data_IF_899419777876
#
_entry.id   IF_899419777876
#
_cell.length_a   1.000
_cell.length_b   1.000
_cell.length_c   1.000
_cell.angle_alpha   90.00
_cell.angle_beta   90.00
_cell.angle_gamma   90.00
#
_symmetry.space_group_name_H-M   'P 1'
#
loop_
_entity.id
_entity.type
_entity.pdbx_description
1 polymer ?
#
# COMPACT_ATOMS: atom_id res chain seq x y z
N UNK A 1 -23.44 -7.68 10.81
CA UNK A 1 -23.47 -9.04 9.59
C UNK A 1 -21.44 -9.61 10.75
N UNK A 2 -21.52 -10.90 10.48
CA UNK A 2 -20.16 -11.64 11.14
C UNK A 2 -19.21 -12.22 10.50
N UNK A 3 -19.49 -11.83 8.74
CA UNK A 3 -18.77 -12.01 7.36
C UNK A 3 -17.86 -11.45 6.76
N UNK A 4 -16.82 -12.06 6.45
CA UNK A 4 -15.85 -11.26 6.04
C UNK A 4 -16.48 -10.68 4.40
N UNK A 5 -16.05 -9.45 3.85
CA UNK A 5 -16.14 -9.27 2.58
C UNK A 5 -15.22 -9.21 1.85
N UNK A 6 -15.05 -9.64 1.00
CA UNK A 6 -14.45 -9.81 -0.23
C UNK A 6 -14.29 -8.90 -1.19
N UNK A 7 -13.38 -8.16 -1.95
CA UNK A 7 -13.42 -7.51 -3.08
C UNK A 7 -12.60 -7.70 -4.59
N UNK A 8 -13.28 -7.63 -5.41
CA UNK A 8 -12.58 -7.46 -6.56
C UNK A 8 -11.59 -5.90 -6.66
N UNK A 9 -10.30 -6.23 -7.03
CA UNK A 9 -9.66 -5.08 -7.31
C UNK A 9 -9.37 -4.52 -8.80
N UNK A 10 -9.30 -2.97 -8.32
CA UNK A 10 -9.22 -2.00 -9.87
C UNK A 10 -7.69 -1.99 -10.37
N UNK A 11 -7.63 -2.86 -11.47
CA UNK A 11 -6.01 -1.98 -12.01
C UNK A 11 -6.13 -0.99 -13.20
N UNK A 12 -4.85 -0.34 -13.12
CA UNK A 12 -3.86 0.68 -13.46
C UNK A 12 -2.92 0.21 -14.34
N UNK A 13 -2.78 0.93 -15.99
CA UNK A 13 -1.96 0.97 -16.24
C UNK A 13 -0.98 1.97 -15.90
N UNK A 14 -0.20 2.07 -15.94
CA UNK A 14 1.43 2.64 -15.59
C UNK A 14 2.16 2.45 -16.86
N UNK A 15 3.53 3.37 -17.48
CA UNK A 15 4.48 3.91 -18.07
C UNK A 15 5.11 2.84 -17.82
N UNK A 16 5.12 2.52 -16.03
CA UNK A 16 6.37 1.32 -15.84
C UNK A 16 5.71 -0.05 -15.69
N UNK A 17 4.23 -0.08 -15.77
CA UNK A 17 3.95 -1.65 -15.50
C UNK A 17 4.10 -2.57 -16.38
N UNK A 18 3.96 -3.65 -15.54
CA UNK A 18 4.37 -5.20 -16.26
C UNK A 18 2.78 -6.00 -16.07
N UNK A 19 3.43 -7.28 -16.39
CA UNK A 19 2.49 -8.68 -16.31
C UNK A 19 2.71 -9.37 -14.96
N UNK A 20 3.29 -9.15 -13.82
CA UNK A 20 3.75 -10.04 -13.04
C UNK A 20 2.43 -9.98 -12.23
N UNK A 21 1.48 -9.10 -11.96
CA UNK A 21 0.37 -9.42 -11.47
C UNK A 21 -0.42 -10.60 -12.17
N UNK A 22 -0.82 -10.45 -13.60
CA UNK A 22 -1.10 -11.61 -14.27
C UNK A 22 -0.37 -13.06 -13.83
N UNK A 23 0.88 -13.05 -13.77
CA UNK A 23 1.64 -13.67 -13.89
C UNK A 23 1.94 -14.59 -12.59
N UNK A 24 1.74 -13.72 -11.57
CA UNK A 24 1.78 -14.37 -10.47
C UNK A 24 0.93 -14.56 -9.11
N UNK A 25 -0.51 -13.88 -9.41
CA UNK A 25 -1.45 -14.11 -8.51
C UNK A 25 -2.79 -14.26 -9.93
N UNK A 26 -2.96 -14.83 -11.29
CA UNK A 26 -3.67 -15.02 -11.74
C UNK A 26 -5.14 -14.05 -12.16
N UNK A 27 -4.70 -12.65 -12.03
CA UNK A 27 -5.30 -11.69 -11.97
C UNK A 27 -5.31 -11.30 -13.89
N UNK A 28 -7.00 -10.94 -13.81
CA UNK A 28 -7.27 -10.38 -15.20
C UNK A 28 -6.69 -8.98 -15.54
N UNK A 29 -5.63 -8.61 -16.13
CA UNK A 29 -5.40 -7.49 -15.69
C UNK A 29 -5.62 -6.71 -17.55
N UNK A 30 -5.57 -5.44 -17.73
CA UNK A 30 -5.91 -4.86 -18.47
C UNK A 30 -4.93 -4.32 -19.86
N UNK A 31 -3.80 -4.96 -19.55
CA UNK A 31 -2.81 -4.92 -20.20
C UNK A 31 -1.22 -5.23 -19.89
N UNK A 32 -0.50 -5.44 -20.38
CA UNK A 32 1.09 -6.03 -20.59
C UNK A 32 1.58 -4.92 -19.40
N UNK A 33 0.99 -3.62 -19.30
CA UNK A 33 1.85 -2.64 -19.07
C UNK A 33 0.98 -2.19 -17.43
N UNK A 34 0.19 -3.29 -16.73
CA UNK A 34 -0.76 -2.95 -15.44
C UNK A 34 0.99 -2.68 -14.30
N UNK A 35 0.45 -1.83 -13.86
CA UNK A 35 1.56 -1.52 -12.55
C UNK A 35 1.02 -1.23 -11.39
N UNK A 36 -0.39 -1.39 -11.01
CA UNK A 36 -1.01 -0.94 -9.97
C UNK A 36 -2.56 -2.01 -9.74
N UNK A 37 -2.68 -2.84 -8.90
CA UNK A 37 -3.37 -3.36 -8.48
C UNK A 37 -3.74 -2.60 -7.20
N UNK A 38 -4.90 -2.23 -6.96
CA UNK A 38 -5.78 -1.45 -6.06
C UNK A 38 -6.48 -2.32 -5.28
N UNK A 39 -6.47 -3.37 -4.57
CA UNK A 39 -6.74 -4.44 -3.92
C UNK A 39 -8.34 -3.93 -2.70
N UNK A 40 -7.70 -2.95 -2.05
CA UNK A 40 -8.75 -2.43 -1.22
C UNK A 40 -9.01 -1.19 -1.16
N UNK A 41 -9.40 -0.23 -1.86
CA UNK A 41 -9.52 1.11 -2.09
C UNK A 41 -10.97 1.65 -2.20
N UNK A 42 -11.08 2.95 -1.43
CA UNK A 42 -12.40 3.90 -1.52
C UNK A 42 -12.09 5.20 -2.30
N UNK A 43 -10.93 4.78 -3.07
CA UNK A 43 -10.64 6.06 -3.68
C UNK A 43 -11.62 6.49 -4.74
N UNK A 44 -11.33 7.96 -5.27
CA UNK A 44 -12.48 8.01 -6.28
C UNK A 44 -11.69 7.30 -7.61
N UNK A 45 -10.42 7.63 -7.74
CA UNK A 45 -9.66 7.06 -8.98
C UNK A 45 -10.07 5.84 -9.63
N UNK A 46 -10.22 5.17 -8.48
CA UNK A 46 -10.49 3.89 -8.82
C UNK A 46 -11.02 3.12 -6.88
N UNK A 47 -11.93 2.34 -7.17
CA UNK A 47 -12.60 1.48 -5.64
C UNK A 47 -12.90 0.22 -6.39
N UNK A 48 -12.49 -0.43 -5.47
CA UNK A 48 -12.76 -1.97 -5.33
C UNK A 48 -13.96 -1.92 -5.13
N UNK A 49 -14.68 -3.25 -5.43
CA UNK A 49 -15.88 -3.89 -5.52
C UNK A 49 -16.31 -5.21 -4.57
N UNK A 50 -17.21 -4.82 -3.78
CA UNK A 50 -17.85 -6.52 -2.76
C UNK A 50 -17.82 -7.08 -4.13
N UNK A 51 -17.05 -8.80 -3.70
CA UNK A 51 -17.15 -9.85 -4.95
C UNK A 51 -18.33 -10.36 -5.11
N UNK A 52 -18.81 -10.50 -3.47
CA UNK A 52 -20.04 -11.52 -3.03
C UNK A 52 -20.55 -11.13 -2.24
N UNK A 53 -21.79 -12.00 -1.33
CA UNK A 53 -22.77 -12.02 -0.84
C UNK A 53 -23.89 -10.48 -0.78
N UNK A 54 -24.37 -10.26 0.33
CA UNK A 54 -25.66 -8.50 0.16
C UNK A 54 -25.05 -7.96 -0.18
N UNK A 55 -23.72 -6.90 -0.25
CA UNK A 55 -23.51 -6.38 -0.64
C UNK A 55 -22.31 -5.99 -2.61
N UNK A 56 -23.07 -7.36 -2.83
CA UNK A 56 -22.05 -7.93 -4.04
C UNK A 56 -22.66 -6.58 -5.27
N UNK A 57 -21.15 -6.14 -5.76
CA UNK A 57 -21.68 -5.03 -6.79
C UNK A 57 -20.94 -3.78 -6.13
N UNK A 58 -21.08 -3.85 -5.05
CA UNK A 58 -21.30 -2.18 -4.34
C UNK A 58 -19.90 -1.84 -4.35
N UNK A 59 -19.14 -0.51 -4.53
CA UNK A 59 -18.07 0.06 -4.44
C UNK A 59 -17.46 0.24 -2.71
N UNK A 60 -16.65 0.21 -2.20
CA UNK A 60 -15.98 0.51 -1.06
C UNK A 60 -16.40 1.55 -0.67
N UNK A 61 -15.95 2.61 -1.16
CA UNK A 61 -16.80 3.61 -1.15
C UNK A 61 -17.94 4.29 -0.79
N UNK A 62 -18.84 3.38 -1.24
CA UNK A 62 -20.04 3.44 -1.33
C UNK A 62 -20.69 2.80 0.06
N UNK A 63 -20.24 1.36 0.25
CA UNK A 63 -20.06 0.83 1.77
C UNK A 63 -19.94 1.45 2.72
N UNK A 64 -18.76 2.43 2.43
CA UNK A 64 -18.14 3.07 4.12
C UNK A 64 -19.12 4.11 4.14
N UNK A 65 -19.62 4.80 3.48
CA UNK A 65 -20.28 5.88 3.63
C UNK A 65 -22.42 5.21 3.61
N UNK A 66 -22.58 4.23 3.24
CA UNK A 66 -23.69 3.43 3.64
C UNK A 66 -23.98 2.68 5.19
N UNK A 67 -22.99 1.87 5.24
CA UNK A 67 -22.49 0.68 6.04
C UNK A 67 -21.88 1.33 7.25
N UNK A 68 -21.94 2.72 7.76
CA UNK A 68 -20.96 2.76 8.78
C UNK A 68 -20.70 1.77 9.70
N UNK A 69 -21.87 1.04 10.32
CA UNK A 69 -21.96 0.04 11.15
C UNK A 69 -20.81 -1.33 11.11
N UNK A 70 -20.26 -1.50 9.75
CA UNK A 70 -19.76 -2.38 9.03
C UNK A 70 -18.03 -1.99 9.51
N UNK A 71 -17.92 -0.36 10.08
CA UNK A 71 -16.50 0.02 10.09
C UNK A 71 -16.67 0.50 11.55
N UNK A 72 -17.16 0.15 12.47
CA UNK A 72 -17.67 0.37 14.01
C UNK A 72 -17.94 2.26 14.16
N UNK A 73 -18.34 2.75 12.57
CA UNK A 73 -18.29 4.22 12.90
C UNK A 73 -17.08 4.89 13.78
N UNK A 74 -16.20 4.55 13.17
CA UNK A 74 -14.75 5.25 13.04
C UNK A 74 -14.56 6.42 12.73
N UNK A 75 -14.09 7.29 13.22
CA UNK A 75 -14.31 9.41 12.90
C UNK A 75 -13.55 9.28 11.47
N UNK A 76 -13.88 9.04 10.49
CA UNK A 76 -13.24 10.01 9.30
C UNK A 76 -14.50 9.54 8.26
N UNK A 77 -14.34 10.80 7.56
CA UNK A 77 -15.30 11.82 6.84
C UNK A 77 -14.98 10.75 5.09
N UNK A 78 -13.91 10.12 5.16
CA UNK A 78 -13.76 8.99 4.19
C UNK A 78 -13.33 7.39 4.65
N UNK A 79 -13.18 6.87 3.87
CA UNK A 79 -12.42 5.50 3.85
C UNK A 79 -10.63 5.67 4.31
N UNK A 80 -10.26 5.33 5.16
CA UNK A 80 -8.88 5.57 5.89
C UNK A 80 -7.54 5.41 5.10
N UNK A 81 -7.49 4.36 4.64
CA UNK A 81 -7.16 3.33 4.02
C UNK A 81 -6.69 3.32 2.58
N UNK A 82 -5.65 2.66 1.67
CA UNK A 82 -5.53 2.22 0.44
C UNK A 82 -4.57 1.14 0.77
N UNK A 83 -5.16 -0.26 -0.32
CA UNK A 83 -3.43 -1.31 0.03
C UNK A 83 -3.48 -1.54 -1.52
N UNK A 84 -2.89 -1.73 -2.18
CA UNK A 84 -1.89 -1.86 -3.40
C UNK A 84 -0.99 -2.75 -3.53
N UNK A 85 -1.04 -3.66 -4.30
CA UNK A 85 0.06 -4.24 -5.41
C UNK A 85 0.47 -3.72 -5.94
N UNK A 86 2.09 -3.59 -6.29
CA UNK A 86 2.71 -2.84 -7.62
C UNK A 86 3.88 -3.38 -8.01
N UNK A 87 3.08 -3.67 -9.29
CA UNK A 87 4.78 -4.24 -10.26
C UNK A 87 5.39 -3.30 -10.95
N UNK A 88 6.66 -2.98 -10.20
CA UNK A 88 7.49 -2.14 -10.88
C UNK A 88 7.92 -2.78 -12.03
N UNK A 89 8.36 -3.40 -13.63
CA UNK A 89 8.65 -3.66 -14.29
C UNK A 89 9.76 -2.32 -14.88
N UNK A 90 9.50 -1.45 -14.83
CA UNK A 90 10.14 -0.20 -14.87
C UNK A 90 10.52 0.93 -13.94
N UNK A 91 11.72 1.82 -13.34
CA UNK A 91 11.68 2.61 -12.37
C UNK A 91 10.78 3.59 -12.25
N UNK A 92 9.87 3.50 -11.65
CA UNK A 92 8.70 4.50 -10.74
C UNK A 92 9.39 6.02 -10.76
N UNK A 93 9.00 7.04 -10.87
CA UNK A 93 9.14 8.58 -10.81
C UNK A 93 9.66 8.66 -9.51
N UNK A 94 10.90 9.27 -9.02
CA UNK A 94 11.14 10.25 -8.34
C UNK A 94 10.13 11.35 -7.59
N UNK A 95 10.02 10.64 -6.36
CA UNK A 95 8.26 11.77 -6.00
C UNK A 95 8.88 11.83 -4.88
N UNK A 96 7.76 12.65 -3.79
CA UNK A 96 7.58 12.93 -2.77
C UNK A 96 5.86 13.19 -2.59
N UNK A 97 5.90 12.73 -0.99
CA UNK A 97 4.05 13.09 -0.60
C UNK A 97 4.02 14.20 0.40
N UNK A 98 2.98 14.95 0.51
CA UNK A 98 2.16 15.80 1.41
C UNK A 98 1.96 14.98 2.41
N UNK A 99 1.72 15.89 3.93
CA UNK A 99 1.16 15.98 4.87
C UNK A 99 -0.39 15.89 4.66
N UNK A 100 -0.78 15.81 5.90
CA UNK A 100 -2.50 15.98 5.42
C UNK A 100 -2.80 17.70 5.39
N UNK A 101 -1.61 18.34 6.60
CA UNK A 101 -1.86 19.70 6.61
C UNK A 101 -1.72 20.66 4.98
N UNK A 102 -0.63 20.20 4.67
CA UNK A 102 -0.29 20.52 3.00
C UNK A 102 -0.91 20.27 2.17
N UNK A 103 -1.71 18.66 2.28
CA UNK A 103 -2.61 18.27 1.01
C UNK A 103 -3.51 18.71 1.38
N UNK A 104 -4.69 19.14 2.78
CA UNK A 104 -5.79 19.94 2.56
C UNK A 104 -5.47 21.29 2.19
N UNK A 105 -4.62 22.07 2.24
CA UNK A 105 -4.19 23.26 1.83
C UNK A 105 -4.28 23.51 0.34
N UNK A 106 -3.63 22.44 -0.40
CA UNK A 106 -3.34 22.57 -1.77
C UNK A 106 -3.29 21.74 -2.89
N UNK A 107 -4.57 20.54 -2.37
CA UNK A 107 -4.81 19.39 -3.45
C UNK A 107 -6.17 19.62 -2.89
N UNK A 108 -7.33 20.53 -3.08
CA UNK A 108 -8.66 20.45 -2.73
C UNK A 108 -9.14 19.37 -1.79
N UNK A 109 -8.85 19.46 -0.70
CA UNK A 109 -9.04 18.76 0.37
C UNK A 109 -9.08 17.21 0.59
N UNK A 110 -7.99 16.61 -0.17
CA UNK A 110 -7.33 15.19 -0.31
C UNK A 110 -6.46 15.23 1.05
N UNK A 111 -6.24 14.20 1.46
CA UNK A 111 -5.32 13.86 2.78
C UNK A 111 -3.95 13.85 2.22
N UNK A 112 -3.10 14.12 3.09
CA UNK A 112 -1.46 13.16 2.80
C UNK A 112 -1.31 11.91 2.43
N UNK A 113 -0.28 11.66 2.22
CA UNK A 113 -0.24 10.17 1.61
C UNK A 113 1.31 9.79 2.62
N UNK A 114 1.33 8.81 4.45
CA UNK A 114 2.27 8.63 4.62
C UNK A 114 1.90 7.36 4.00
N UNK A 115 2.77 6.39 3.70
CA UNK A 115 2.57 4.51 3.26
C UNK A 115 3.78 3.83 4.03
N UNK A 116 3.58 2.75 3.23
CA UNK A 116 4.73 1.40 3.61
C UNK A 116 4.49 0.56 2.52
N UNK A 117 5.58 -0.29 2.25
CA UNK A 117 6.35 -1.41 1.61
C UNK A 117 6.97 -2.64 1.85
N UNK A 118 6.22 -3.73 1.59
CA UNK A 118 6.07 -4.73 1.62
C UNK A 118 6.74 -5.24 0.10
N UNK A 119 8.07 -5.64 0.70
CA UNK A 119 8.56 -6.10 -0.72
C UNK A 119 8.36 -7.86 -1.06
N UNK A 120 7.15 -7.82 -1.58
CA UNK A 120 6.87 -9.19 -1.93
C UNK A 120 7.37 -10.08 -2.84
N UNK A 121 8.26 -9.43 -3.55
CA UNK A 121 9.33 -10.61 -4.71
C UNK A 121 10.10 -9.37 -5.51
N UNK A 122 11.70 -9.60 -5.66
CA UNK A 122 11.98 -9.10 -6.34
C UNK A 122 13.46 -9.62 -7.00
N UNK A 123 13.62 -8.76 -8.42
CA UNK A 123 14.75 -9.33 -8.99
C UNK A 123 16.50 -9.50 -8.23
N UNK A 124 17.42 -10.06 -8.32
CA UNK A 124 18.65 -9.71 -7.67
C UNK A 124 18.92 -8.28 -8.06
N UNK A 125 19.46 -7.94 -7.01
CA UNK A 125 20.27 -6.64 -6.91
C UNK A 125 19.55 -5.70 -7.04
N UNK A 126 18.26 -5.57 -7.26
CA UNK A 126 16.77 -4.61 -7.00
C UNK A 126 17.03 -3.59 -6.13
N UNK A 127 16.72 -1.98 -6.01
CA UNK A 127 17.01 -1.29 -5.30
C UNK A 127 15.78 -0.80 -4.91
N UNK A 128 15.17 0.16 -4.38
CA UNK A 128 14.66 1.70 -3.97
C UNK A 128 15.54 2.90 -3.85
N UNK A 129 15.09 3.60 -4.12
CA UNK A 129 15.52 5.39 -3.63
C UNK A 129 14.40 5.49 -2.66
N UNK A 130 15.24 5.96 -1.36
CA UNK A 130 14.66 6.13 0.06
C UNK A 130 15.74 7.20 0.08
N UNK A 131 15.19 8.48 0.11
CA UNK A 131 15.82 9.62 0.86
C UNK A 131 16.69 9.88 -0.04
N UNK A 132 17.12 11.70 0.31
CA UNK A 132 18.30 12.16 0.14
C UNK A 132 19.70 12.87 0.68
N UNK A 133 20.58 12.88 0.21
CA UNK A 133 22.25 13.22 0.72
C UNK A 133 22.28 15.36 1.19
N UNK A 134 21.48 15.85 0.80
CA UNK A 134 21.49 17.15 1.13
C UNK A 134 21.19 17.60 2.63
N UNK A 135 21.67 18.28 3.33
CA UNK A 135 21.99 18.98 4.59
C UNK A 135 20.88 19.83 4.61
N UNK A 136 20.61 20.65 3.62
CA UNK A 136 19.96 21.95 3.78
C UNK A 136 18.60 22.32 2.75
N UNK A 137 17.69 22.69 3.07
CA UNK A 137 16.48 23.04 1.53
C UNK A 137 17.25 23.40 0.48
N UNK A 138 18.14 24.46 0.63
CA UNK A 138 19.09 25.42 -0.36
C UNK A 138 20.07 24.69 -1.34
N UNK A 139 20.70 23.74 -0.20
CA UNK A 139 21.15 22.25 -0.80
C UNK A 139 20.62 21.44 -1.74
N UNK A 140 19.58 20.89 -1.23
CA UNK A 140 18.49 20.37 -1.70
C UNK A 140 17.87 20.95 -3.47
N UNK A 141 17.42 22.77 -3.06
CA UNK A 141 17.06 22.79 -4.48
C UNK A 141 17.92 22.85 -5.25
N UNK A 142 19.42 23.24 -4.91
CA UNK A 142 20.46 23.47 -5.86
C UNK A 142 20.90 22.26 -6.66
N UNK A 143 21.16 21.31 -6.12
CA UNK A 143 21.29 20.06 -6.30
C UNK A 143 20.03 19.38 -7.50
N UNK A 144 19.00 19.36 -6.82
CA UNK A 144 17.88 19.12 -7.66
C UNK A 144 17.81 20.14 -9.62
N UNK A 145 18.36 21.31 -8.92
CA UNK A 145 18.04 22.53 -10.50
C UNK A 145 19.01 22.03 -11.52
N UNK A 146 20.49 21.91 -10.97
CA UNK A 146 21.83 20.62 -11.51
C UNK A 146 21.26 19.57 -11.96
N UNK A 147 20.03 18.99 -11.43
CA UNK A 147 20.10 17.68 -12.04
C UNK A 147 21.26 16.47 -11.57
N UNK A 148 21.59 16.75 -10.10
CA UNK A 148 22.79 15.81 -9.50
C UNK A 148 21.87 14.71 -8.90
N UNK A 149 21.07 14.09 -9.22
CA UNK A 149 20.65 13.32 -8.78
C UNK A 149 20.98 11.95 -8.41
N UNK A 150 22.43 11.34 -9.14
CA UNK A 150 22.90 10.56 -8.63
C UNK A 150 23.89 11.13 -7.10
N UNK A 151 23.85 12.15 -7.31
CA UNK A 151 24.87 12.61 -5.67
C UNK A 151 23.75 12.78 -4.81
N UNK A 152 22.36 12.97 -4.72
CA UNK A 152 21.39 13.63 -4.36
C UNK A 152 20.83 12.24 -3.83
N UNK A 153 20.20 11.52 -4.41
CA UNK A 153 19.52 10.36 -4.37
C UNK A 153 19.97 9.32 -3.21
N UNK A 154 19.19 8.97 -2.23
CA UNK A 154 19.80 7.31 -1.47
C UNK A 154 19.48 6.27 -2.03
N UNK A 155 19.97 5.43 -2.59
CA UNK A 155 19.58 4.06 -3.21
C UNK A 155 19.70 2.81 -2.30
N UNK A 156 19.09 2.35 -2.41
CA UNK A 156 18.90 0.85 -0.91
C UNK A 156 18.97 -0.17 -1.53
N UNK A 157 19.60 -1.83 -1.50
CA UNK A 157 19.32 -2.62 -1.95
C UNK A 157 18.07 -3.43 -1.51
N UNK A 158 17.45 -3.88 -1.81
CA UNK A 158 16.18 -4.60 -1.06
C UNK A 158 16.26 -6.34 -1.14
N UNK A 159 15.73 -6.88 -0.85
CA UNK A 159 15.26 -8.57 -0.95
C UNK A 159 13.99 -8.59 -0.67
N UNK A 160 13.29 -9.80 -0.97
CA UNK A 160 12.02 -10.06 -0.68
C UNK A 160 11.45 -10.52 0.65
N UNK A 161 10.87 -9.91 1.65
CA UNK A 161 10.52 -9.93 2.84
C UNK A 161 10.94 -8.79 3.47
N UNK A 162 11.68 -7.87 2.91
CA UNK A 162 12.09 -6.67 3.53
C UNK A 162 10.54 -5.41 4.05
N UNK A 163 10.83 -4.69 4.92
CA UNK A 163 9.43 -3.70 4.96
C UNK A 163 10.29 -2.20 5.21
N UNK A 164 9.61 -1.17 4.45
CA UNK A 164 10.06 0.67 4.56
C UNK A 164 8.38 0.62 5.11
N UNK A 165 9.04 1.65 6.25
CA UNK A 165 7.82 2.89 6.58
C UNK A 165 8.16 3.62 5.60
N UNK A 166 6.85 4.73 5.12
CA UNK A 166 7.54 6.25 4.15
C UNK A 166 6.48 7.18 4.64
N UNK A 167 6.93 7.90 5.57
CA UNK A 167 6.58 8.98 6.04
C UNK A 167 6.11 9.69 4.94
N UNK A 168 5.21 10.71 4.96
CA UNK A 168 4.81 12.13 4.03
C UNK A 168 6.62 12.79 4.19
N UNK A 169 7.02 13.23 3.34
CA UNK A 169 8.05 14.48 3.48
C UNK A 169 9.28 13.74 3.12
N UNK A 170 9.03 12.24 2.71
CA UNK A 170 10.12 11.55 2.34
C UNK A 170 10.68 11.66 0.76
N UNK A 171 11.25 11.73 0.45
CA UNK A 171 12.05 11.70 -1.40
C UNK A 171 12.19 9.79 -1.70
N UNK A 172 11.46 9.75 -2.21
CA UNK A 172 11.58 8.00 -2.40
C UNK A 172 11.10 7.61 -4.46
N UNK A 173 11.58 6.32 -4.56
CA UNK A 173 10.69 5.71 -5.96
C UNK A 173 10.35 3.71 -5.76
N UNK A 174 10.57 3.43 -5.95
CA UNK A 174 10.56 1.93 -6.33
C UNK A 174 11.01 2.30 -7.37
N UNK A 175 12.38 1.08 -7.49
CA UNK A 175 12.84 1.18 -9.17
C UNK A 175 12.76 -0.47 -9.48
N UNK A 176 13.23 -0.32 -10.82
CA UNK A 176 12.94 -1.54 -11.73
C UNK A 176 12.91 -3.23 -10.99
N UNK A 177 12.12 -4.40 -11.54
CA UNK A 177 12.51 -5.74 -11.04
C UNK A 177 11.56 -5.75 -9.54
N UNK A 178 10.63 -4.58 -8.84
CA UNK A 178 9.93 -4.88 -7.84
C UNK A 178 8.48 -5.33 -7.90
N UNK A 179 8.50 -6.35 -7.08
CA UNK A 179 6.63 -6.54 -6.34
C UNK A 179 6.44 -6.19 -4.98
N UNK A 180 5.85 -5.00 -4.89
CA UNK A 180 5.51 -4.80 -3.43
C UNK A 180 3.83 -4.94 -3.21
N UNK A 181 3.60 -5.16 -2.08
CA UNK A 181 2.84 -4.52 -1.42
C UNK A 181 2.71 -2.89 -0.40
N UNK A 182 1.97 -2.05 -1.15
CA UNK A 182 1.91 -1.21 -0.39
C UNK A 182 0.47 -0.62 0.53
N UNK A 183 0.67 -0.48 1.77
CA UNK A 183 -0.27 0.23 2.45
C UNK A 183 -0.05 2.10 2.99
N UNK A 184 -0.72 2.63 2.24
CA UNK A 184 -0.67 3.88 2.69
C UNK A 184 -2.47 4.37 2.68
N UNK A 185 -2.36 6.28 3.27
CA UNK A 185 -3.39 6.70 3.26
C UNK A 185 -4.53 6.29 2.33
N UNK A 186 -5.14 6.83 2.47
CA UNK A 186 -6.45 6.58 0.91
C UNK A 186 -6.44 8.31 0.52
N UNK A 187 -5.24 8.31 -0.67
CA UNK A 187 -4.67 9.74 -0.96
C UNK A 187 -3.62 9.00 -2.53
N UNK A 188 -4.24 10.21 -3.64
CA UNK A 188 -3.38 9.58 -4.57
C UNK A 188 -2.54 10.60 -4.61
N UNK A 189 -2.29 11.44 -4.16
CA UNK A 189 -1.14 12.88 -4.40
C UNK A 189 0.00 12.70 -4.22
N UNK A 190 0.71 12.81 -5.37
CA UNK A 190 2.18 12.45 -5.32
C UNK A 190 2.48 14.08 -5.92
N UNK A 191 3.78 14.35 -5.91
CA UNK A 191 4.87 15.45 -6.43
C UNK A 191 5.81 14.67 -6.66
N UNK A 192 5.76 14.62 -8.01
CA UNK A 192 7.30 14.35 -9.14
C UNK A 192 8.10 15.05 -8.98
N UNK A 193 9.42 14.40 -8.80
CA UNK A 193 10.74 15.70 -9.06
C UNK A 193 11.51 15.38 -10.03
N UNK A 194 11.21 13.77 -10.19
CA UNK A 194 12.26 13.67 -11.43
C UNK A 194 11.53 12.36 -12.20
N UNK A 195 11.65 11.84 -13.64
CA UNK A 195 11.35 10.61 -14.75
C UNK A 195 12.18 10.01 -15.64
N UNK A 196 13.57 10.61 -15.33
CA UNK A 196 14.22 10.13 -16.40
C UNK A 196 14.35 10.60 -17.98
N UNK A 197 13.48 11.68 -17.67
CA UNK A 197 13.16 12.35 -19.08
C UNK A 197 12.09 11.55 -19.74
N UNK A 198 10.87 10.39 -19.32
CA UNK A 198 10.33 9.63 -20.10
C UNK A 198 9.14 10.66 -20.77
N UNK A 199 8.77 10.11 -21.71
CA UNK A 199 7.39 10.45 -22.59
C UNK A 199 6.28 9.28 -22.03
N UNK A 200 5.00 9.97 -22.13
CA UNK A 200 3.77 9.10 -21.85
C UNK A 200 3.78 8.50 -23.44
N UNK A 201 2.53 8.23 -23.52
CA UNK A 201 2.10 7.54 -24.63
C UNK A 201 1.44 8.42 -26.07
N UNK A 202 1.38 9.74 -25.57
CA UNK A 202 1.01 10.88 -26.57
C UNK A 202 2.41 11.01 -26.85
N UNK A 203 3.60 11.24 -26.03
CA UNK A 203 5.03 11.90 -26.75
C UNK A 203 4.92 12.96 -25.57
N UNK A 204 4.25 13.25 -24.67
CA UNK A 204 4.36 14.39 -23.40
C UNK A 204 5.26 13.99 -22.91
N UNK A 205 6.22 14.98 -22.16
CA UNK A 205 6.69 14.56 -20.52
C UNK A 205 5.73 14.60 -19.93
N UNK A 206 5.58 13.28 -18.35
CA UNK A 206 4.91 13.92 -17.37
C UNK A 206 5.43 14.72 -16.54
N UNK A 207 3.95 15.42 -15.99
CA UNK A 207 4.49 17.02 -15.00
C UNK A 207 5.48 16.50 -13.79
N UNK A 208 5.66 17.31 -13.75
CA UNK A 208 6.92 17.13 -12.82
C UNK A 208 6.44 18.71 -11.60
N UNK A 209 6.13 18.36 -9.96
CA UNK A 209 5.51 19.15 -9.26
C UNK A 209 7.30 20.02 -8.48
N UNK A 210 8.37 20.07 -9.25
CA UNK A 210 9.29 20.29 -8.33
C UNK A 210 9.49 21.61 -7.18
N UNK A 211 8.09 22.63 -7.43
CA UNK A 211 7.39 23.64 -6.66
C UNK A 211 7.36 22.85 -5.02
N UNK A 212 6.27 22.48 -4.75
CA UNK A 212 5.55 21.76 -4.62
C UNK A 212 6.27 20.92 -3.51
N UNK A 213 6.74 19.90 -4.10
CA UNK A 213 8.34 19.05 -3.81
C UNK A 213 8.43 19.60 -2.59
N UNK A 214 9.59 20.27 -3.07
CA UNK A 214 10.42 21.35 -2.47
C UNK A 214 9.98 22.44 -1.40
N UNK A 215 8.29 22.13 -0.92
CA UNK A 215 7.76 22.80 0.04
C UNK A 215 7.66 21.63 0.98
N UNK A 216 7.71 20.20 0.42
CA UNK A 216 7.06 19.16 1.74
C UNK A 216 8.35 18.49 1.91
N UNK A 217 9.43 18.19 1.37
CA UNK A 217 10.45 17.44 1.09
C UNK A 217 11.13 18.02 3.26
N UNK A 218 10.87 16.39 3.74
CA UNK A 218 12.00 16.53 4.94
C UNK A 218 13.29 17.02 4.85
N UNK A 219 14.27 18.30 5.70
CA UNK A 219 15.48 18.20 5.17
C UNK A 219 16.02 18.00 6.81
N UNK A 220 17.11 17.55 6.90
CA UNK A 220 17.46 16.64 6.60
C UNK A 220 17.14 15.49 6.35
N UNK A 221 17.09 14.50 5.07
CA UNK A 221 16.19 13.25 5.65
C UNK A 221 16.42 12.51 6.80
N UNK A 222 15.95 12.01 7.58
CA UNK A 222 16.03 11.16 8.54
C UNK A 222 15.36 9.84 8.55
N UNK A 223 15.91 8.91 8.24
CA UNK A 223 15.53 6.99 8.27
C UNK A 223 15.23 6.95 9.99
N UNK A 224 14.05 6.57 9.86
CA UNK A 224 13.33 5.97 11.37
C UNK A 224 13.72 4.45 11.37
N UNK A 225 14.80 3.60 12.07
CA UNK A 225 14.61 2.33 12.00
C UNK A 225 13.15 1.41 12.60
N UNK A 226 12.91 0.55 12.18
CA UNK A 226 11.68 -0.43 11.89
C UNK A 226 12.03 -0.81 13.46
N UNK A 227 11.47 -1.13 14.43
CA UNK A 227 11.67 -1.99 15.47
C UNK A 227 10.61 -3.33 14.88
N UNK A 228 10.35 -4.30 14.20
CA UNK A 228 8.96 -5.22 14.44
C UNK A 228 8.57 -6.09 16.10
N UNK A 229 7.64 -5.82 16.42
CA UNK A 229 7.20 -6.76 17.57
C UNK A 229 6.42 -8.39 16.61
N UNK A 230 7.46 -9.45 17.16
CA UNK A 230 7.37 -10.61 17.14
C UNK A 230 6.24 -11.53 17.76
N UNK A 231 5.07 -12.10 17.77
CA UNK A 231 4.88 -13.13 18.60
C UNK A 231 4.41 -14.15 17.79
N UNK A 232 5.31 -15.46 18.42
CA UNK A 232 5.12 -16.63 17.99
C UNK A 232 4.09 -17.31 18.77
N UNK A 233 2.90 -18.18 17.77
CA UNK A 233 1.93 -18.76 18.76
C UNK A 233 2.26 -20.28 18.41
N UNK A 234 1.86 -21.11 18.80
CA UNK A 234 1.70 -23.29 18.42
C UNK A 234 1.59 -23.29 16.70
N UNK A 235 0.74 -22.31 16.27
CA UNK A 235 0.31 -22.49 14.61
C UNK A 235 0.20 -21.04 13.77
N UNK A 236 0.86 -20.16 14.03
CA UNK A 236 1.18 -18.90 13.64
C UNK A 236 2.08 -18.02 13.96
N UNK A 237 2.77 -17.25 13.31
CA UNK A 237 3.61 -16.23 13.69
C UNK A 237 3.02 -14.57 12.89
N UNK A 238 3.14 -13.81 13.96
CA UNK A 238 2.09 -12.60 13.81
C UNK A 238 3.91 -11.57 13.86
N UNK A 239 3.98 -10.95 12.72
CA UNK A 239 5.34 -9.85 12.61
C UNK A 239 4.30 -8.52 12.93
N UNK A 240 4.17 -7.66 13.64
CA UNK A 240 3.86 -6.33 13.23
C UNK A 240 5.40 -5.65 12.89
N UNK A 241 5.55 -5.16 11.69
CA UNK A 241 6.22 -3.93 11.24
C UNK A 241 6.20 -2.69 11.87
N UNK A 242 5.12 -1.71 11.90
CA UNK A 242 4.51 -0.67 12.20
C UNK A 242 3.12 -0.20 12.88
N UNK A 243 3.26 0.65 13.81
CA UNK A 243 2.31 1.22 14.52
C UNK A 243 2.50 2.20 14.60
N UNK A 244 1.75 3.25 13.64
CA UNK A 244 1.54 4.83 13.89
C UNK A 244 0.36 5.12 13.57
N UNK A 245 0.36 6.54 13.51
CA UNK A 245 -0.97 7.77 13.99
C UNK A 245 -1.60 7.06 12.69
N UNK A 246 -1.52 6.56 11.84
CA UNK A 246 -2.39 6.23 10.32
C UNK A 246 -2.90 4.85 9.80
N UNK A 247 -2.10 3.66 10.59
CA UNK A 247 -2.28 2.97 10.44
C UNK A 247 -1.54 1.72 11.51
N UNK A 248 -1.78 0.45 11.42
CA UNK A 248 -0.67 -0.40 12.18
C UNK A 248 -0.99 -2.02 10.62
N UNK A 249 0.28 -2.27 10.41
CA UNK A 249 0.87 -3.37 9.70
C UNK A 249 1.62 -5.09 10.00
N UNK A 250 1.41 -5.65 9.71
CA UNK A 250 1.60 -6.75 10.00
C UNK A 250 1.78 -7.97 9.27
N UNK A 251 1.87 -8.88 9.33
CA UNK A 251 2.84 -9.78 8.86
C UNK A 251 2.19 -11.50 9.64
N UNK A 252 0.88 -11.84 9.21
CA UNK A 252 0.55 -13.23 9.98
C UNK A 252 0.69 -14.53 8.50
N UNK A 253 1.71 -15.42 8.99
CA UNK A 253 2.41 -16.80 8.69
C UNK A 253 1.65 -17.46 9.59
N UNK A 254 0.74 -18.55 8.69
CA UNK A 254 -0.19 -19.05 9.60
C UNK A 254 -0.03 -20.69 8.93
N UNK A 255 0.53 -21.73 10.18
CA UNK A 255 0.56 -22.49 9.54
C UNK A 255 0.66 -23.56 11.14
N UNK A 256 -0.73 -24.43 11.13
CA UNK A 256 -2.05 -24.65 10.64
C UNK A 256 -2.69 -24.03 10.80
N UNK A 257 -2.88 -23.26 11.94
CA UNK A 257 -3.86 -22.43 12.70
C UNK A 257 -3.45 -21.70 13.28
N UNK A 258 -4.05 -20.11 12.99
CA UNK A 258 -3.80 -19.01 13.91
C UNK A 258 -5.53 -18.79 14.59
N UNK A 259 -5.31 -18.31 15.64
CA UNK A 259 -6.65 -18.04 16.61
C UNK A 259 -6.50 -15.92 17.06
N UNK A 260 -7.91 -15.61 16.96
CA UNK A 260 -7.52 -14.19 16.91
C UNK A 260 -8.79 -13.94 17.56
N UNK A 261 -8.65 -13.20 18.10
CA UNK A 261 -9.89 -12.65 19.15
C UNK A 261 -10.14 -11.03 18.30
N UNK A 262 -11.44 -10.85 18.77
CA UNK A 262 -12.18 -9.78 18.01
C UNK A 262 -11.07 -8.17 17.86
N UNK A 263 -10.68 -7.74 16.70
CA UNK A 263 -9.49 -7.02 16.25
C UNK A 263 -10.89 -5.23 16.11
N UNK A 264 -10.58 -4.52 16.41
CA UNK A 264 -11.15 -3.28 16.18
C UNK A 264 -10.29 -2.17 15.42
N UNK A 265 -10.68 -1.02 14.66
CA UNK A 265 -12.00 -0.58 14.12
C UNK A 265 -12.25 -1.89 13.27
N UNK A 266 -11.84 -2.37 12.28
CA UNK A 266 -11.83 -3.35 10.98
C UNK A 266 -10.49 -3.31 10.97
N UNK A 267 -10.21 -5.45 9.78
CA UNK A 267 -8.99 -5.37 9.49
C UNK A 267 -9.45 -5.36 8.15
N UNK A 268 -8.45 -4.90 7.71
CA UNK A 268 -7.99 -5.33 5.84
C UNK A 268 -6.78 -7.03 5.90
N UNK A 269 -7.05 -7.66 4.64
CA UNK A 269 -6.17 -8.09 4.66
C UNK A 269 -5.97 -8.69 3.51
N UNK A 270 -4.59 -8.96 3.71
CA UNK A 270 -4.39 -9.50 1.85
C UNK A 270 -3.54 -10.66 1.79
N UNK A 271 -4.26 -11.65 1.12
CA UNK A 271 -3.77 -13.27 1.09
C UNK A 271 -2.13 -12.62 0.08
N UNK A 272 -1.21 -13.00 0.86
CA UNK A 272 0.12 -13.31 -0.42
C UNK A 272 0.50 -14.37 -0.81
N UNK A 273 0.36 -15.36 0.32
CA UNK A 273 0.60 -16.97 -0.13
C UNK A 273 -0.27 -18.31 0.29
N UNK A 274 -0.02 -19.09 -0.77
CA UNK A 274 -0.87 -20.11 -0.09
C UNK A 274 -2.55 -20.44 -0.23
N UNK A 275 -2.73 -20.98 0.55
CA UNK A 275 -4.72 -21.47 0.55
C UNK A 275 -4.78 -21.44 2.33
N UNK A 276 -6.01 -21.46 2.72
CA UNK A 276 -6.42 -21.41 3.81
C UNK A 276 -8.43 -21.08 3.85
N UNK A 277 -8.87 -21.50 5.46
CA UNK A 277 -9.39 -20.58 5.29
C UNK A 277 -9.97 -20.01 6.62
N UNK A 278 -10.88 -18.59 6.81
CA UNK A 278 -11.31 -18.05 7.52
C UNK A 278 -12.44 -18.54 8.37
N UNK A 279 -12.68 -18.58 9.69
CA UNK A 279 -13.77 -19.18 10.14
C UNK A 279 -14.19 -18.24 11.50
N UNK A 280 -15.68 -18.75 11.79
CA UNK A 280 -16.48 -18.47 12.98
C UNK A 280 -17.55 -19.43 13.52
N UNK A 281 -17.68 -18.62 13.95
CA UNK A 281 -19.04 -19.90 14.51
C UNK A 281 -19.94 -19.98 13.57
N UNK A 282 -20.28 -18.65 12.62
CA UNK A 282 -21.20 -18.26 12.19
C UNK A 282 -20.81 -19.47 10.43
N UNK A 283 -19.56 -19.63 10.20
CA UNK A 283 -19.61 -20.06 8.94
C UNK A 283 -17.69 -20.22 8.65
N UNK A 284 -17.26 -20.82 7.46
CA UNK A 284 -16.13 -20.56 6.90
C UNK A 284 -16.02 -20.61 5.80
N UNK A 285 -14.61 -19.45 5.13
CA UNK A 285 -14.73 -19.09 4.39
C UNK A 285 -13.08 -19.23 3.60
N UNK A 286 -13.48 -19.99 2.12
CA UNK A 286 -11.95 -20.21 1.21
C UNK A 286 -11.17 -18.97 1.61
N UNK A 287 -9.96 -19.26 1.32
CA UNK A 287 -8.99 -18.11 1.33
C UNK A 287 -7.95 -18.66 0.63
N UNK A 288 -6.95 -17.79 -0.66
CA UNK A 288 -6.49 -18.28 -1.48
C UNK A 288 -5.66 -17.19 -1.54
N UNK A 289 -4.39 -17.13 -2.75
CA UNK A 289 -3.84 -16.34 -2.92
C UNK A 289 -4.49 -15.01 -3.65
N UNK A 290 -4.07 -13.97 -3.25
CA UNK A 290 -4.58 -12.69 -4.17
C UNK A 290 -6.18 -12.06 -3.74
N UNK A 291 -6.62 -13.07 -2.61
CA UNK A 291 -7.72 -12.48 -2.44
C UNK A 291 -7.72 -11.15 -0.99
N UNK A 292 -8.61 -10.19 -0.90
CA UNK A 292 -8.47 -9.16 -0.78
C UNK A 292 -9.84 -9.16 -0.10
N UNK A 293 -9.58 -8.67 1.35
CA UNK A 293 -10.85 -9.03 2.27
C UNK A 293 -11.07 -7.37 3.37
N UNK A 294 -11.87 -7.45 3.75
CA UNK A 294 -12.38 -6.30 5.13
C UNK A 294 -13.17 -7.68 6.21
N UNK A 295 -12.54 -7.77 7.34
CA UNK A 295 -13.22 -8.10 8.28
C UNK A 295 -14.26 -6.83 9.28
N UNK A 296 -15.28 -6.63 9.28
CA UNK A 296 -15.80 -5.67 9.67
C UNK A 296 -15.89 -5.61 10.86
N UNK A 297 -16.44 -4.39 12.02
CA UNK A 297 -16.35 -4.21 13.05
C UNK A 297 -16.94 -5.47 13.62
N UNK A 298 -18.03 -5.83 13.40
CA UNK A 298 -18.83 -7.00 13.85
C UNK A 298 -18.21 -8.26 13.88
N UNK A 299 -17.15 -8.43 13.32
CA UNK A 299 -16.60 -9.90 13.20
C UNK A 299 -16.34 -10.42 14.99
N UNK A 300 -16.57 -11.12 14.68
CA UNK A 300 -16.33 -11.99 16.32
C UNK A 300 -15.26 -12.54 16.20
N UNK A 301 -14.82 -13.38 17.36
CA UNK A 301 -13.60 -13.80 17.39
C UNK A 301 -13.32 -15.05 16.12
N UNK A 302 -12.38 -15.38 15.76
CA UNK A 302 -12.09 -16.24 14.99
C UNK A 302 -10.92 -17.11 14.62
N UNK A 303 -11.10 -17.72 13.12
CA UNK A 303 -9.61 -18.27 13.43
C UNK A 303 -9.66 -18.46 11.91
N UNK A 304 -7.92 -18.83 11.51
CA UNK A 304 -7.43 -19.08 10.62
C UNK A 304 -6.80 -20.46 10.18
N UNK A 305 -6.97 -21.10 9.54
CA UNK A 305 -6.33 -22.82 9.41
C UNK A 305 -5.98 -22.52 7.78
N UNK A 306 -4.88 -23.33 7.82
CA UNK A 306 -4.03 -23.99 6.39
C UNK A 306 -2.56 -23.58 6.49
N UNK A 307 -1.95 -23.49 5.37
CA UNK A 307 -0.63 -22.83 5.16
C UNK A 307 -0.85 -21.09 4.47
N UNK A 308 -1.02 -20.44 5.10
CA UNK A 308 -1.41 -19.09 4.42
C UNK A 308 -0.49 -17.70 5.06
N UNK A 309 0.12 -16.99 4.01
CA UNK A 309 0.58 -15.52 4.51
C UNK A 309 -0.22 -14.60 3.63
N UNK A 310 -0.46 -13.54 4.84
CA UNK A 310 -1.36 -12.28 4.98
C UNK A 310 -0.48 -11.38 5.45
N UNK A 311 -0.91 -10.27 4.65
CA UNK A 311 -0.58 -9.08 5.20
C UNK A 311 -1.47 -8.11 5.64
N UNK A 312 -2.42 -7.94 7.30
CA UNK A 312 -3.01 -7.34 7.80
C UNK A 312 -3.05 -5.79 7.76
N UNK A 313 -3.80 -4.87 7.72
CA UNK A 313 -3.37 -3.44 8.14
C UNK A 313 -4.65 -2.95 8.62
N UNK A 314 -4.72 -2.22 9.49
CA UNK A 314 -5.84 -1.45 10.02
C UNK A 314 -5.74 -0.15 10.38
N UNK A 315 -6.40 0.98 10.69
CA UNK A 315 -6.10 2.17 10.47
C UNK A 315 -6.65 2.59 12.42
#
# INVERSE_FOLDING_TARGET
MKQPIFFRPVFQERIWGGTKLRDVYGYDIPSERTGECWAISAHPNGQSVVRSGEWAGMPLGQLWQEHRELFGYYDSDRFPLLTKIIDANDDLSVQVHPDDEYASNYEKGEWGKTECWYVIDCEEGAEIIFGHRAKTKEELADMMKREQWDQLLQRVQVKAGDFFYVPSGTVHALCSGLLILETQQNSDTTYRVYDYGRRDRDGKPRELHVKKALDVITVPHLQQPIEPTVVKMAGATVTTWVRSDYFTVSKWEVHPRLEMERIQPFLLLSVMVGTGAIGTEEGEWPLQKGDHLLLPYQFGPFRITGHVQLIASQP
#
